data_IF_402050846455
#
_entry.id   IF_402050846455
#
_cell.length_a   1.000
_cell.length_b   1.000
_cell.length_c   1.000
_cell.angle_alpha   90.00
_cell.angle_beta   90.00
_cell.angle_gamma   90.00
#
_symmetry.space_group_name_H-M   'P 1'
#
loop_
_entity.id
_entity.type
_entity.pdbx_description
1 polymer ?
#
# COMPACT_ATOMS: atom_id res chain seq x y z
N UNK A 1 23.16 22.53 22.97
CA UNK A 1 21.90 21.88 22.82
C UNK A 1 21.71 21.03 21.91
N UNK A 2 22.64 19.70 22.31
CA UNK A 2 22.24 19.21 20.69
C UNK A 2 21.23 18.34 20.86
N UNK A 3 20.33 18.55 19.74
CA UNK A 3 18.78 18.25 19.01
C UNK A 3 19.59 16.58 18.91
N UNK A 4 19.07 15.92 19.59
CA UNK A 4 18.67 14.28 19.43
C UNK A 4 17.78 14.18 18.59
N UNK A 5 18.51 14.27 16.97
CA UNK A 5 17.58 13.91 15.63
C UNK A 5 17.09 12.74 16.07
N UNK A 6 16.25 12.41 16.28
CA UNK A 6 15.27 10.81 16.69
C UNK A 6 15.21 10.46 15.14
N UNK A 7 16.07 9.52 14.74
CA UNK A 7 15.98 9.21 13.05
C UNK A 7 14.07 8.51 13.17
N UNK A 8 13.91 9.38 12.03
CA UNK A 8 12.28 8.25 11.96
C UNK A 8 12.17 7.60 10.62
N UNK A 9 11.59 6.91 10.51
CA UNK A 9 11.31 5.85 9.40
C UNK A 9 10.01 5.85 9.09
N UNK A 10 9.49 5.93 7.64
CA UNK A 10 8.41 6.29 7.15
C UNK A 10 8.09 5.10 6.28
N UNK A 11 7.21 4.38 6.61
CA UNK A 11 6.51 3.40 5.38
C UNK A 11 5.51 3.60 4.77
N UNK A 12 5.05 3.47 3.18
CA UNK A 12 3.55 3.96 2.85
C UNK A 12 3.41 2.28 2.42
N UNK A 13 2.24 1.88 2.61
CA UNK A 13 0.91 1.13 1.97
C UNK A 13 0.04 1.67 0.92
N UNK A 14 0.13 1.11 -0.10
CA UNK A 14 -0.73 1.80 -0.96
C UNK A 14 -1.69 0.44 -1.52
N UNK A 15 -2.61 0.51 -2.37
CA UNK A 15 -2.93 -0.77 -2.72
C UNK A 15 -4.84 -0.07 -3.54
N UNK A 16 -5.10 -0.72 -4.98
CA UNK A 16 -6.49 -0.33 -5.52
C UNK A 16 -7.12 -1.00 -5.01
N UNK A 17 -8.41 -0.15 -4.15
CA UNK A 17 -9.62 -1.31 -3.92
C UNK A 17 -10.54 -1.10 -5.02
N UNK A 18 -10.96 -2.38 -5.49
CA UNK A 18 -12.20 -1.96 -6.56
C UNK A 18 -13.57 -2.20 -5.30
N UNK A 19 -14.62 -1.94 -5.85
CA UNK A 19 -16.13 -2.55 -5.22
C UNK A 19 -16.63 -3.13 -6.92
N UNK A 20 -17.00 -4.26 -6.87
CA UNK A 20 -17.46 -4.61 -7.69
C UNK A 20 -19.11 -4.05 -7.31
N UNK A 21 -19.69 -3.79 -8.98
CA UNK A 21 -20.76 -3.12 -8.98
C UNK A 21 -21.86 -4.52 -9.22
N UNK A 22 -22.76 -4.90 -8.39
CA UNK A 22 -23.44 -5.96 -7.96
C UNK A 22 -24.04 -6.44 -9.23
N UNK A 23 -24.64 -7.35 -9.66
CA UNK A 23 -25.35 -7.33 -10.35
C UNK A 23 -26.40 -7.78 -10.28
N UNK A 24 -27.67 -6.66 -9.63
CA UNK A 24 -29.10 -6.42 -9.28
C UNK A 24 -29.50 -7.62 -8.32
N UNK A 25 -28.91 -7.64 -7.27
CA UNK A 25 -29.22 -7.93 -5.81
C UNK A 25 -28.44 -7.79 -4.64
N UNK A 26 -29.19 -8.10 -3.86
CA UNK A 26 -28.65 -7.22 -2.20
C UNK A 26 -27.08 -8.36 -1.69
N UNK A 27 -26.38 -8.36 -2.70
CA UNK A 27 -25.09 -9.48 -2.87
C UNK A 27 -24.04 -8.55 -1.93
N UNK A 28 -23.86 -8.66 -0.97
CA UNK A 28 -22.45 -7.91 0.05
C UNK A 28 -21.23 -7.68 -1.19
N UNK A 29 -21.41 -6.36 -1.83
CA UNK A 29 -20.21 -6.26 -2.13
C UNK A 29 -18.61 -5.75 -1.33
N UNK A 30 -17.79 -7.28 -1.82
CA UNK A 30 -16.67 -7.42 -1.00
C UNK A 30 -15.76 -6.32 -1.14
N UNK A 31 -14.58 -5.60 -0.57
CA UNK A 31 -13.21 -5.05 -1.13
C UNK A 31 -12.26 -6.13 -2.11
N UNK A 32 -12.45 -6.21 -2.82
CA UNK A 32 -11.14 -7.16 -3.72
C UNK A 32 -9.75 -5.99 -3.51
N UNK A 33 -8.69 -6.42 -3.06
CA UNK A 33 -7.15 -6.05 -3.64
C UNK A 33 -6.48 -6.86 -4.54
N UNK A 34 -5.88 -5.51 -5.50
CA UNK A 34 -5.09 -6.42 -6.42
C UNK A 34 -3.50 -6.78 -6.11
N UNK A 35 -3.09 -5.90 -5.67
CA UNK A 35 -1.86 -5.50 -5.07
C UNK A 35 -1.29 -4.88 -4.27
N UNK A 36 -0.67 -5.22 -3.17
CA UNK A 36 -0.50 -4.40 -2.06
C UNK A 36 0.85 -3.62 -2.17
N UNK A 37 1.15 -2.12 -2.40
CA UNK A 37 2.31 -1.39 -2.93
C UNK A 37 2.98 -1.05 -1.79
N UNK A 38 4.38 -1.04 -1.34
CA UNK A 38 5.20 -0.43 -0.49
C UNK A 38 6.06 0.17 -1.25
N UNK A 39 5.69 1.49 -0.30
CA UNK A 39 6.89 2.24 -0.58
C UNK A 39 7.63 2.80 0.92
N UNK A 40 9.06 3.31 0.67
CA UNK A 40 9.61 3.39 1.99
C UNK A 40 11.78 3.32 1.36
N UNK A 41 11.83 3.48 2.82
CA UNK A 41 13.41 2.75 2.50
C UNK A 41 13.90 1.66 2.69
N UNK A 42 14.39 0.84 1.91
CA UNK A 42 14.83 -0.64 1.53
C UNK A 42 14.89 -1.54 2.15
N UNK A 43 16.09 -0.84 3.33
CA UNK A 43 16.31 -1.70 4.60
C UNK A 43 15.17 -1.71 5.72
N UNK A 44 14.57 -0.94 5.84
CA UNK A 44 13.00 -0.92 6.27
C UNK A 44 12.07 -1.46 6.31
N UNK A 45 11.91 -1.68 4.92
CA UNK A 45 10.57 -2.31 4.19
C UNK A 45 11.00 -3.84 3.90
N UNK A 46 12.54 -4.16 4.02
CA UNK A 46 12.82 -5.59 4.21
C UNK A 46 12.69 -6.50 5.77
N UNK A 47 12.81 -5.01 6.56
CA UNK A 47 13.30 -5.69 7.85
C UNK A 47 11.82 -5.61 8.28
N UNK A 48 10.50 -5.06 7.93
CA UNK A 48 9.31 -4.90 8.32
C UNK A 48 8.86 -6.70 7.41
N UNK A 49 8.89 -6.85 6.13
CA UNK A 49 8.10 -7.43 5.14
C UNK A 49 8.77 -8.88 5.23
N UNK A 50 10.27 -8.50 4.80
CA UNK A 50 10.82 -9.52 4.82
C UNK A 50 10.49 -10.67 3.87
N UNK A 51 10.39 -11.72 3.78
CA UNK A 51 9.73 -13.08 2.37
C UNK A 51 8.67 -12.80 1.75
N UNK A 52 7.91 -11.71 2.60
CA UNK A 52 6.70 -11.31 1.83
C UNK A 52 6.08 -10.04 0.76
N UNK A 53 8.20 -9.46 0.62
CA UNK A 53 8.38 -8.08 0.04
C UNK A 53 8.95 -9.02 -1.28
N UNK A 54 7.87 -8.56 -2.05
CA UNK A 54 8.49 -9.07 -3.94
C UNK A 54 9.26 -7.60 -4.49
N UNK A 55 10.32 -8.16 -4.92
CA UNK A 55 11.61 -7.04 -5.29
C UNK A 55 12.02 -6.92 -6.47
N UNK A 56 11.23 -7.53 -7.44
CA UNK A 56 11.81 -8.24 -8.80
C UNK A 56 11.71 -6.89 -9.50
N UNK A 57 10.45 -6.03 -9.41
CA UNK A 57 11.04 -4.68 -10.27
C UNK A 57 11.93 -3.95 -9.66
N UNK A 58 13.01 -3.69 -9.29
CA UNK A 58 13.74 -3.42 -8.09
C UNK A 58 14.95 -4.38 -8.00
N UNK A 59 15.20 -4.95 -9.18
CA UNK A 59 16.61 -6.04 -8.59
C UNK A 59 17.85 -5.29 -8.12
N UNK A 60 18.02 -5.24 -7.07
CA UNK A 60 19.57 -4.87 -6.90
C UNK A 60 19.54 -2.90 -6.67
N UNK A 61 18.23 -3.17 -5.53
CA UNK A 61 18.61 -2.10 -4.89
C UNK A 61 19.72 -2.05 -3.22
N UNK A 62 20.22 -1.20 -3.41
CA UNK A 62 20.90 -0.66 -1.83
C UNK A 62 19.66 -0.50 -0.82
N UNK A 63 20.59 -1.28 0.23
CA UNK A 63 19.43 -0.80 1.37
C UNK A 63 19.29 0.18 2.08
N UNK A 64 20.19 0.96 1.38
CA UNK A 64 20.41 2.92 2.31
C UNK A 64 19.41 3.35 1.03
N UNK A 65 19.08 3.28 -0.49
CA UNK A 65 18.30 4.14 -1.29
C UNK A 65 16.26 3.66 -0.92
N UNK A 66 15.81 4.61 -0.80
CA UNK A 66 14.43 4.42 -1.70
C UNK A 66 13.50 3.90 -2.59
N UNK A 67 12.79 3.46 -2.31
CA UNK A 67 11.78 2.47 -3.45
C UNK A 67 10.32 2.74 -3.42
N UNK A 68 9.62 2.91 -3.96
CA UNK A 68 8.22 3.02 -4.32
C UNK A 68 7.47 1.56 -5.27
N UNK A 69 8.86 0.88 -5.67
CA UNK A 69 8.10 -0.22 -6.97
C UNK A 69 8.03 -1.91 -5.91
N UNK A 70 7.98 -2.12 -4.79
CA UNK A 70 8.08 -3.39 -3.97
C UNK A 70 6.49 -3.47 -3.65
N UNK A 71 6.21 -4.74 -3.80
CA UNK A 71 4.94 -5.13 -3.46
C UNK A 71 4.78 -6.77 -2.60
N UNK A 72 3.69 -6.56 -1.40
CA UNK A 72 3.32 -7.53 -1.05
C UNK A 72 2.91 -9.32 -2.07
N UNK A 73 3.49 -10.68 -1.79
CA UNK A 73 3.22 -11.37 -2.62
C UNK A 73 1.42 -11.77 -2.08
N UNK A 74 1.19 -11.47 -0.67
CA UNK A 74 -0.49 -11.61 -0.32
C UNK A 74 -1.22 -10.02 -0.44
N UNK A 75 -2.44 -10.08 -0.39
CA UNK A 75 -3.27 -9.06 -0.93
C UNK A 75 -4.31 -9.19 0.41
N UNK A 76 -3.94 -9.37 2.05
CA UNK A 76 -4.14 -8.73 3.18
C UNK A 76 -3.96 -8.14 3.71
N UNK A 77 -4.81 -7.18 3.51
CA UNK A 77 -3.70 -5.58 3.95
C UNK A 77 -3.73 -5.54 5.54
N UNK A 78 -4.48 -5.88 6.29
CA UNK A 78 -4.38 -6.18 7.73
C UNK A 78 -3.22 -6.94 8.27
N UNK A 79 -3.39 -8.14 7.59
CA UNK A 79 -2.14 -8.89 8.04
C UNK A 79 -0.62 -7.64 7.47
N UNK A 80 -0.79 -7.13 6.54
CA UNK A 80 0.53 -6.13 6.52
C UNK A 80 0.42 -4.73 6.98
N UNK A 81 -1.14 -4.62 8.17
CA UNK A 81 -0.41 -3.59 9.18
C UNK A 81 -0.08 -4.33 10.47
N UNK A 82 -0.07 -5.67 10.76
CA UNK A 82 0.01 -6.36 11.83
C UNK A 82 1.80 -6.47 11.78
N UNK A 83 2.04 -6.67 10.78
CA UNK A 83 3.28 -6.61 10.47
C UNK A 83 4.29 -5.16 10.45
N UNK A 84 3.62 -3.95 10.37
CA UNK A 84 3.98 -3.10 11.01
C UNK A 84 4.01 -2.69 12.40
N UNK A 85 3.29 -2.79 12.84
CA UNK A 85 2.61 -2.69 14.08
C UNK A 85 3.64 -3.84 15.25
N UNK A 86 3.54 -4.82 14.60
CA UNK A 86 5.23 -5.58 15.07
C UNK A 86 6.87 -4.92 15.52
N UNK A 87 6.77 -4.37 14.23
CA UNK A 87 8.33 -3.18 14.26
C UNK A 87 7.96 -2.20 14.95
N UNK A 88 6.51 -1.50 15.68
CA UNK A 88 6.30 -0.47 16.15
C UNK A 88 6.16 0.32 15.46
N UNK A 89 5.50 0.29 14.15
CA UNK A 89 5.50 1.63 13.53
C UNK A 89 3.80 1.99 13.95
N UNK A 90 3.23 3.21 12.98
CA UNK A 90 2.29 3.46 14.39
C UNK A 90 1.16 4.32 12.98
N UNK A 91 0.44 4.17 12.63
CA UNK A 91 -0.28 4.70 11.06
C UNK A 91 -0.42 5.98 11.48
N UNK A 92 -0.24 7.27 10.76
CA UNK A 92 -0.41 8.44 11.13
C UNK A 92 -1.42 9.29 10.10
N UNK A 93 -1.72 8.06 8.69
CA UNK A 93 -2.59 9.25 8.27
C UNK A 93 -3.13 7.77 7.04
N UNK A 94 -4.23 8.20 6.58
CA UNK A 94 -4.59 7.74 5.56
C UNK A 94 -5.43 8.22 4.51
N UNK A 95 -5.06 8.31 3.17
CA UNK A 95 -6.03 8.67 2.42
C UNK A 95 -6.79 7.88 1.08
N UNK A 96 -7.60 8.28 0.49
CA UNK A 96 -8.40 7.74 -0.58
C UNK A 96 -8.25 8.39 -1.71
N UNK A 97 -8.31 8.16 -3.21
CA UNK A 97 -8.62 8.80 -4.82
C UNK A 97 -9.22 8.05 -4.75
N UNK A 98 -10.37 8.79 -5.46
CA UNK A 98 -10.83 7.90 -6.60
C UNK A 98 -10.80 8.35 -8.26
N UNK A 99 -11.11 7.93 -9.26
CA UNK A 99 -10.89 8.65 -10.13
C UNK A 99 -11.63 9.44 -10.63
N UNK A 100 -11.81 10.72 -11.28
CA UNK A 100 -12.60 11.43 -11.59
C UNK A 100 -12.85 11.08 -12.74
N UNK A 101 -14.52 11.03 -12.86
CA UNK A 101 -15.33 10.56 -13.36
C UNK A 101 -15.43 11.35 -14.86
N UNK A 102 -14.32 11.95 -15.32
CA UNK A 102 -14.15 13.03 -16.35
C UNK A 102 -13.89 12.46 -17.91
N UNK A 103 -13.51 10.95 -17.70
CA UNK A 103 -13.59 10.46 -19.27
C UNK A 103 -13.91 8.80 -19.62
N UNK A 104 -15.13 9.09 -19.40
CA UNK A 104 -16.03 7.94 -19.46
C UNK A 104 -16.50 7.60 -20.70
N UNK A 105 -15.56 8.09 -21.97
CA UNK A 105 -16.04 7.84 -23.44
C UNK A 105 -15.78 6.89 -23.47
N UNK A 106 -14.90 5.62 -22.96
CA UNK A 106 -14.18 4.63 -23.19
C UNK A 106 -14.07 3.37 -22.48
N UNK A 107 -14.98 3.24 -21.59
CA UNK A 107 -15.54 2.14 -20.54
C UNK A 107 -15.86 0.74 -20.95
N UNK A 108 -14.98 0.22 -21.41
CA UNK A 108 -15.37 -1.36 -21.98
C UNK A 108 -16.35 -2.08 -20.90
N UNK A 109 -17.34 -2.18 -20.98
CA UNK A 109 -18.74 -2.93 -20.12
C UNK A 109 -18.77 -4.13 -19.42
N UNK A 110 -17.46 -4.87 -19.40
CA UNK A 110 -16.92 -5.89 -18.25
C UNK A 110 -15.67 -5.81 -17.08
N UNK A 111 -15.37 -4.14 -17.14
CA UNK A 111 -14.14 -3.71 -16.37
C UNK A 111 -14.57 -2.94 -15.48
N UNK A 112 -14.21 -3.19 -14.14
CA UNK A 112 -14.86 -2.62 -12.83
C UNK A 112 -14.52 -1.07 -13.00
N UNK A 113 -15.27 -0.48 -13.00
CA UNK A 113 -14.70 0.94 -13.37
C UNK A 113 -15.03 2.15 -12.16
N UNK A 114 -14.35 1.41 -11.49
CA UNK A 114 -14.19 2.15 -9.98
C UNK A 114 -13.04 1.56 -8.87
N UNK A 115 -11.79 1.99 -9.66
CA UNK A 115 -10.53 1.72 -9.00
C UNK A 115 -10.07 2.86 -8.49
N UNK A 116 -10.46 2.54 -6.60
CA UNK A 116 -10.18 3.32 -5.73
C UNK A 116 -8.51 3.27 -5.71
N UNK A 117 -7.61 4.54 -5.66
CA UNK A 117 -6.35 4.51 -4.64
C UNK A 117 -6.37 4.84 -3.44
N UNK A 118 -5.97 4.25 -2.58
CA UNK A 118 -5.92 4.05 -1.00
C UNK A 118 -4.49 4.28 -0.38
N UNK A 119 -4.13 4.88 0.17
CA UNK A 119 -2.45 5.16 1.07
C UNK A 119 -2.95 4.89 2.29
N UNK A 120 -1.70 4.24 3.16
CA UNK A 120 -1.86 4.62 4.46
C UNK A 120 -0.11 5.05 4.89
N UNK A 121 0.20 5.59 5.61
CA UNK A 121 0.89 6.52 6.14
C UNK A 121 1.90 5.47 7.36
N UNK A 122 2.62 5.49 7.54
CA UNK A 122 2.94 4.63 8.77
C UNK A 122 4.20 5.41 9.54
N UNK A 123 4.52 5.30 10.59
CA UNK A 123 5.96 6.16 10.90
C UNK A 123 6.73 5.65 12.23
N UNK A 124 7.65 5.57 12.51
CA UNK A 124 8.69 4.84 13.65
C UNK A 124 9.73 5.74 14.01
N UNK A 125 9.41 6.03 15.30
CA UNK A 125 10.62 6.85 15.66
C UNK A 125 11.68 5.87 16.20
N UNK A 126 12.94 6.69 16.00
CA UNK A 126 14.28 5.35 16.64
C UNK A 126 15.27 6.32 17.87
#
# INVERSE_FOLDING_TARGET
MNASSTAVSTITIGYHGTLAAGRGGFEVNFRRVDRIMICGKARACREVFGRFLNETRDWNMDSQRYTSRFYLTHQFVEQAFDALAAKRYKLVSSNCSGPSLSNAKNVVEDEPSFAHYRQHVFTRYM
#
